data_IF_714798117049
#
_entry.id   IF_714798117049
#
_cell.length_a   1.000
_cell.length_b   1.000
_cell.length_c   1.000
_cell.angle_alpha   90.00
_cell.angle_beta   90.00
_cell.angle_gamma   90.00
#
_symmetry.space_group_name_H-M   'P 1'
#
loop_
_entity.id
_entity.type
_entity.pdbx_description
1 polymer ?
#
# COMPACT_ATOMS: atom_id res chain seq x y z
N UNK A 1 38.60 -6.33 18.27
CA UNK A 1 38.38 -5.70 19.00
C UNK A 1 37.92 -6.31 20.67
N UNK A 2 38.93 -5.93 21.51
CA UNK A 2 38.89 -5.97 22.97
C UNK A 2 37.51 -6.37 23.60
N UNK A 3 38.25 -7.42 24.25
CA UNK A 3 37.16 -7.66 25.17
C UNK A 3 37.17 -7.07 26.35
N UNK A 4 36.23 -6.41 26.50
CA UNK A 4 35.65 -5.53 27.88
C UNK A 4 35.37 -6.63 29.36
N UNK A 5 36.43 -6.37 30.09
CA UNK A 5 36.56 -7.31 31.21
C UNK A 5 34.86 -7.01 31.81
N UNK A 6 33.74 -7.91 31.98
CA UNK A 6 32.69 -7.70 32.92
C UNK A 6 31.79 -7.43 32.09
N UNK A 7 31.80 -6.97 30.66
CA UNK A 7 30.05 -6.73 30.19
C UNK A 7 30.23 -8.25 30.03
N UNK A 8 28.77 -8.77 30.18
CA UNK A 8 28.16 -10.02 29.48
C UNK A 8 27.61 -9.63 28.28
N UNK A 9 28.17 -10.74 27.11
CA UNK A 9 27.01 -10.59 26.29
C UNK A 9 25.55 -10.45 25.84
N UNK A 10 25.25 -9.75 25.99
CA UNK A 10 24.20 -9.12 25.46
C UNK A 10 23.59 -9.19 24.20
N UNK A 11 22.89 -9.71 23.89
CA UNK A 11 22.00 -10.11 22.16
C UNK A 11 21.62 -8.32 22.16
N UNK A 12 22.66 -7.78 21.06
CA UNK A 12 22.08 -6.34 20.56
C UNK A 12 21.13 -6.75 19.23
N UNK A 13 19.87 -5.89 19.80
CA UNK A 13 18.75 -6.02 18.62
C UNK A 13 18.75 -4.75 18.15
N UNK A 14 18.95 -4.90 16.46
CA UNK A 14 18.15 -3.59 15.68
C UNK A 14 17.20 -3.31 15.32
N UNK A 15 16.52 -2.53 15.40
CA UNK A 15 15.00 -2.06 15.31
C UNK A 15 15.28 -0.62 14.97
N UNK A 16 15.78 -0.68 13.87
CA UNK A 16 15.50 1.19 13.51
C UNK A 16 14.67 1.35 12.52
N UNK A 17 13.97 0.64 12.20
CA UNK A 17 12.86 0.89 11.07
C UNK A 17 12.52 0.92 9.86
N UNK A 18 12.13 1.88 9.32
CA UNK A 18 12.39 2.09 7.73
C UNK A 18 11.87 3.29 7.70
N UNK A 19 12.64 4.08 6.57
CA UNK A 19 12.19 5.42 5.90
C UNK A 19 11.73 5.10 4.52
N UNK A 20 10.42 5.69 4.82
CA UNK A 20 9.54 6.03 2.94
C UNK A 20 10.53 7.26 1.70
N UNK A 21 10.50 6.49 0.71
CA UNK A 21 10.93 6.88 -0.39
C UNK A 21 9.90 8.06 -0.84
N UNK A 22 10.82 9.10 -0.91
CA UNK A 22 10.38 10.76 -1.36
C UNK A 22 9.96 10.59 -2.59
N UNK A 23 8.06 9.59 -2.64
CA UNK A 23 7.44 9.56 -3.78
C UNK A 23 6.86 10.69 -4.52
N UNK A 24 6.44 11.76 -3.65
CA UNK A 24 5.93 12.92 -4.18
C UNK A 24 6.75 13.81 -5.24
N UNK A 25 8.18 13.73 -4.95
CA UNK A 25 9.20 14.17 -6.14
C UNK A 25 9.46 13.11 -7.47
N UNK A 26 9.42 11.77 -7.01
CA UNK A 26 10.21 10.61 -7.70
C UNK A 26 9.27 9.98 -8.61
N UNK A 27 7.66 10.69 -7.94
CA UNK A 27 6.19 9.81 -9.26
C UNK A 27 5.60 10.84 -9.21
N UNK A 28 5.70 11.94 -9.49
CA UNK A 28 4.55 12.63 -9.54
C UNK A 28 3.09 12.56 -10.37
N UNK A 29 3.73 11.61 -11.34
CA UNK A 29 2.46 10.80 -11.67
C UNK A 29 1.26 10.51 -11.29
N UNK A 30 2.01 9.83 -9.86
CA UNK A 30 0.54 9.46 -8.90
C UNK A 30 0.34 10.53 -8.23
N UNK A 31 0.37 11.97 -8.50
CA UNK A 31 -0.48 13.36 -7.73
C UNK A 31 -0.22 13.66 -6.53
N UNK A 32 0.90 12.90 -5.62
CA UNK A 32 1.37 13.01 -4.28
C UNK A 32 1.60 14.26 -3.83
N UNK A 33 0.58 14.81 -2.66
CA UNK A 33 0.22 16.24 -2.56
C UNK A 33 0.05 17.22 -3.48
N UNK A 34 -0.72 17.08 -4.61
CA UNK A 34 -1.28 17.39 -5.52
C UNK A 34 -2.99 17.10 -4.65
N UNK A 35 -3.56 15.74 -4.94
CA UNK A 35 -4.63 15.26 -3.93
C UNK A 35 -4.55 14.38 -2.84
N UNK A 36 -5.54 15.04 -2.22
CA UNK A 36 -5.32 14.97 -0.20
C UNK A 36 -5.68 13.63 -0.43
N UNK A 37 -6.33 13.05 -0.79
CA UNK A 37 -7.13 11.19 -0.84
C UNK A 37 -5.58 10.11 -1.36
N UNK A 38 -4.65 11.10 -1.87
CA UNK A 38 -3.15 9.78 -2.60
C UNK A 38 -2.38 10.14 -0.82
N UNK A 39 -2.52 9.25 -0.66
CA UNK A 39 -1.86 8.67 0.92
C UNK A 39 -0.77 7.74 0.45
N UNK A 40 -0.22 7.49 1.61
CA UNK A 40 0.73 6.27 2.21
C UNK A 40 0.29 5.35 2.67
N UNK A 41 0.80 4.37 2.42
CA UNK A 41 0.34 3.29 3.75
C UNK A 41 0.70 2.91 4.89
N UNK A 42 1.81 4.30 5.21
CA UNK A 42 1.82 4.26 6.67
C UNK A 42 0.52 5.50 7.65
N UNK A 43 0.21 6.36 6.25
CA UNK A 43 -0.98 7.50 6.54
C UNK A 43 -2.56 6.05 6.63
N UNK A 44 -2.24 5.72 6.15
CA UNK A 44 -3.55 4.60 5.96
C UNK A 44 -3.97 3.63 7.12
N UNK A 45 -2.30 3.01 7.53
CA UNK A 45 -2.16 2.41 8.67
C UNK A 45 -2.87 3.23 9.91
N UNK A 46 -2.77 4.73 9.87
CA UNK A 46 -2.77 5.13 11.05
C UNK A 46 -4.37 5.63 10.88
N UNK A 47 -5.43 5.80 9.88
CA UNK A 47 -6.45 5.57 9.90
C UNK A 47 -7.58 4.31 10.32
N UNK A 48 -6.96 3.16 10.07
CA UNK A 48 -7.30 2.16 10.61
C UNK A 48 -6.92 1.52 11.68
N UNK A 49 -6.46 2.58 12.32
CA UNK A 49 -6.05 2.26 13.83
C UNK A 49 -6.68 2.93 14.88
N UNK A 50 -7.35 2.19 15.90
CA UNK A 50 -8.44 2.56 16.66
C UNK A 50 -7.66 3.96 17.68
N UNK A 51 -6.65 4.16 17.89
CA UNK A 51 -6.00 5.19 18.14
C UNK A 51 -5.12 6.12 17.48
N UNK A 52 -5.64 5.97 16.41
CA UNK A 52 -5.29 7.08 15.41
C UNK A 52 -6.72 8.09 15.45
N UNK A 53 -6.20 8.99 14.11
CA UNK A 53 -6.95 10.34 14.11
C UNK A 53 -8.06 10.26 14.18
N UNK A 54 -8.88 9.31 13.29
CA UNK A 54 -9.92 8.92 12.65
C UNK A 54 -10.59 7.86 13.83
N UNK A 55 -10.13 7.45 14.97
CA UNK A 55 -10.58 6.18 15.87
C UNK A 55 -10.71 4.83 15.15
N UNK A 56 -10.07 4.70 13.91
CA UNK A 56 -9.97 3.36 13.48
C UNK A 56 -11.06 3.20 12.43
N UNK A 57 -12.29 4.43 11.82
CA UNK A 57 -12.83 5.02 11.03
C UNK A 57 -11.89 5.23 9.73
N UNK A 58 -12.38 4.54 8.52
CA UNK A 58 -11.28 4.71 6.91
C UNK A 58 -12.08 6.07 6.69
N UNK A 59 -11.43 7.13 6.86
CA UNK A 59 -12.11 8.68 6.20
C UNK A 59 -11.22 8.98 5.21
N UNK A 60 -11.73 9.51 4.21
CA UNK A 60 -10.84 10.54 2.88
C UNK A 60 -10.80 11.95 3.92
N UNK A 61 -9.30 12.30 3.98
CA UNK A 61 -8.79 13.40 4.01
C UNK A 61 -9.38 14.47 3.74
N UNK A 62 -9.40 14.41 2.10
CA UNK A 62 -9.94 15.66 1.69
C UNK A 62 -11.62 16.37 2.60
N UNK A 63 -12.58 15.63 3.18
CA UNK A 63 -13.75 15.92 3.33
C UNK A 63 -14.62 14.96 4.62
N UNK A 64 -13.83 14.00 5.22
CA UNK A 64 -13.67 13.34 5.96
C UNK A 64 -15.06 12.10 5.66
N UNK A 65 -15.28 12.29 4.63
CA UNK A 65 -16.39 10.81 4.12
C UNK A 65 -15.82 9.74 4.27
N UNK A 66 -16.26 8.24 4.12
CA UNK A 66 -16.52 7.01 4.24
C UNK A 66 -16.02 7.07 2.42
N UNK A 67 -14.77 6.51 2.15
CA UNK A 67 -13.98 5.83 0.48
C UNK A 67 -15.31 4.48 0.03
N UNK A 68 -15.55 4.78 -0.97
CA UNK A 68 -16.13 3.38 -1.32
C UNK A 68 -15.98 2.94 -2.46
N UNK A 69 -14.80 3.36 -2.77
CA UNK A 69 -13.53 2.59 -3.39
C UNK A 69 -11.97 2.87 -3.20
N UNK A 70 -11.17 2.02 -3.12
CA UNK A 70 -10.06 2.38 -2.77
C UNK A 70 -9.12 1.61 -3.67
N UNK A 71 -7.27 2.11 -3.93
CA UNK A 71 -6.75 1.67 -4.75
C UNK A 71 -5.45 1.41 -4.65
N UNK A 72 -4.95 0.14 -4.04
CA UNK A 72 -3.90 0.18 -3.80
C UNK A 72 -2.44 0.10 -4.64
N UNK A 73 -1.42 0.96 -4.37
CA UNK A 73 -0.49 1.21 -5.55
C UNK A 73 1.00 0.07 -5.46
N UNK A 74 1.37 -0.97 -5.34
CA UNK A 74 2.20 -1.68 -4.71
C UNK A 74 3.82 -1.27 -5.70
N UNK A 75 4.93 -1.67 -4.80
CA UNK A 75 5.73 -1.54 -5.72
C UNK A 75 6.58 0.27 -5.90
N UNK A 76 5.50 1.06 -5.24
CA UNK A 76 6.51 2.28 -5.54
C UNK A 76 7.68 2.56 -4.64
N UNK A 77 8.50 2.62 -5.44
CA UNK A 77 10.24 3.15 -5.19
C UNK A 77 10.49 2.00 -4.77
N UNK A 78 10.12 0.56 -4.91
CA UNK A 78 10.58 -0.71 -5.04
C UNK A 78 11.06 -1.41 -6.22
N UNK A 79 11.66 -2.41 -6.69
CA UNK A 79 11.98 -2.63 -8.25
C UNK A 79 11.84 -2.24 -9.05
N UNK A 80 12.28 -0.87 -9.38
CA UNK A 80 12.29 0.56 -9.90
C UNK A 80 14.15 0.76 -10.45
N UNK A 81 14.77 0.17 -10.62
CA UNK A 81 16.28 0.62 -10.77
C UNK A 81 16.65 1.85 -11.35
N UNK A 82 15.28 2.67 -12.24
CA UNK A 82 15.48 4.07 -12.89
C UNK A 82 15.09 5.26 -11.69
N UNK A 83 14.18 4.86 -10.84
CA UNK A 83 13.85 5.94 -9.96
C UNK A 83 13.60 5.51 -8.81
N UNK A 84 13.78 4.36 -8.04
CA UNK A 84 13.73 4.32 -6.87
C UNK A 84 14.88 3.26 -6.53
N UNK A 85 14.65 1.73 -5.67
CA UNK A 85 15.17 0.88 -5.53
C UNK A 85 15.28 0.19 -6.49
N UNK A 86 16.24 -1.07 -6.64
CA UNK A 86 16.42 -2.09 -7.37
C UNK A 86 16.01 -3.10 -6.94
N UNK A 87 15.76 -3.51 -5.19
CA UNK A 87 15.77 -4.20 -4.67
C UNK A 87 14.17 -4.28 -4.27
N UNK A 88 13.20 -5.27 -3.44
CA UNK A 88 12.05 -5.45 -3.04
C UNK A 88 12.65 -5.14 -1.45
N UNK A 89 10.95 -4.45 -0.98
CA UNK A 89 11.35 -4.00 0.29
C UNK A 89 10.62 -5.45 1.03
N UNK A 90 10.07 -5.94 0.28
CA UNK A 90 9.46 -7.78 0.88
C UNK A 90 8.46 -7.70 1.98
N UNK A 91 7.91 -6.14 2.65
CA UNK A 91 7.39 -6.14 3.11
C UNK A 91 5.63 -5.60 2.41
N UNK A 92 5.88 -4.82 1.60
CA UNK A 92 4.56 -4.22 1.15
C UNK A 92 3.17 -5.50 0.59
N UNK A 93 3.34 -6.45 0.03
CA UNK A 93 2.69 -7.55 0.04
C UNK A 93 1.25 -7.67 1.18
N UNK A 94 2.18 -7.97 2.41
CA UNK A 94 1.78 -8.38 3.27
C UNK A 94 0.59 -7.23 3.69
N UNK A 95 1.35 -6.18 4.09
CA UNK A 95 0.75 -4.91 4.54
C UNK A 95 -0.56 -4.25 3.76
N UNK A 96 0.12 -4.53 2.46
CA UNK A 96 -1.30 -4.15 1.08
C UNK A 96 -2.49 -5.62 1.57
N UNK A 97 -2.21 -6.40 1.70
CA UNK A 97 -3.46 -7.66 1.69
C UNK A 97 -3.90 -7.31 3.46
N UNK A 98 -3.14 -6.96 3.96
CA UNK A 98 -3.97 -6.39 5.49
C UNK A 98 -4.49 -5.33 5.70
N UNK A 99 -4.47 -4.60 4.59
CA UNK A 99 -5.14 -2.94 4.72
C UNK A 99 -6.00 -3.29 3.67
N UNK A 100 -5.80 -4.20 2.56
CA UNK A 100 -7.20 -4.51 2.07
C UNK A 100 -8.54 -5.22 2.67
N UNK A 101 -8.02 -6.25 3.12
CA UNK A 101 -8.81 -6.58 4.15
C UNK A 101 -9.35 -5.87 5.52
N UNK A 102 -8.65 -5.14 5.69
CA UNK A 102 -9.64 -4.12 6.93
C UNK A 102 -10.26 -3.20 6.25
N UNK A 103 -10.37 -2.72 5.04
CA UNK A 103 -11.02 -1.80 4.65
C UNK A 103 -12.02 -2.27 4.20
N UNK A 104 -11.91 -3.74 3.29
CA UNK A 104 -13.14 -4.70 3.12
C UNK A 104 -14.73 -5.42 4.79
N UNK A 105 -13.83 -5.32 5.23
CA UNK A 105 -14.28 -5.50 6.53
C UNK A 105 -15.10 -4.44 6.88
N UNK A 106 -14.18 -3.16 7.25
CA UNK A 106 -15.07 -2.08 7.60
C UNK A 106 -16.49 -1.15 6.86
N UNK A 107 -15.75 -1.70 5.69
CA UNK A 107 -16.39 -1.27 4.80
C UNK A 107 -17.09 -1.69 3.55
N UNK A 108 -18.27 -3.03 4.22
CA UNK A 108 -18.73 -4.08 3.20
C UNK A 108 -18.99 -3.88 2.33
N UNK A 109 -19.80 -3.05 1.45
CA UNK A 109 -19.99 -2.09 0.13
C UNK A 109 -18.89 -2.03 -0.43
N UNK A 110 -17.58 -1.49 -0.30
CA UNK A 110 -16.49 -0.92 -0.53
C UNK A 110 -15.88 -2.05 -1.25
N UNK A 111 -15.42 -1.09 -2.69
CA UNK A 111 -14.27 -1.54 -3.48
C UNK A 111 -12.75 -1.92 -3.68
N UNK A 112 -12.29 -2.99 -3.45
CA UNK A 112 -10.52 -2.52 -2.98
C UNK A 112 -10.08 -3.00 -4.17
N UNK A 113 -9.21 -2.30 -5.10
CA UNK A 113 -7.94 -2.46 -6.16
C UNK A 113 -6.74 -2.80 -5.74
N UNK A 114 -6.35 -3.88 -6.37
CA UNK A 114 -4.77 -3.75 -5.82
C UNK A 114 -3.46 -3.84 -7.09
N UNK A 115 -3.50 -2.80 -7.27
CA UNK A 115 -2.34 -3.04 -8.73
C UNK A 115 -1.16 -3.32 -8.12
N UNK A 116 -0.04 -4.64 -9.16
CA UNK A 116 0.48 -5.42 -8.19
C UNK A 116 1.61 -6.02 -9.68
N UNK A 117 3.02 -6.35 -9.63
CA UNK A 117 3.57 -6.73 -10.12
C UNK A 117 3.71 -8.32 -9.91
N UNK A 118 4.55 -8.77 -8.56
CA UNK A 118 3.63 -10.41 -8.36
C UNK A 118 3.61 -9.98 -6.79
N UNK A 119 3.11 -11.04 -6.45
CA UNK A 119 2.74 -11.56 -4.85
C UNK A 119 3.90 -12.10 -4.49
N UNK A 120 4.36 -11.23 -3.23
CA UNK A 120 5.34 -12.03 -2.22
C UNK A 120 4.87 -12.35 -0.69
N UNK A 121 4.77 -13.51 -0.07
CA UNK A 121 4.35 -13.70 0.90
C UNK A 121 5.16 -14.79 1.91
N UNK A 122 6.45 -14.01 2.09
CA UNK A 122 7.33 -14.58 2.66
C UNK A 122 7.13 -15.17 4.19
N UNK A 123 6.41 -16.18 4.41
CA UNK A 123 6.12 -16.36 5.49
C UNK A 123 5.38 -17.54 6.00
N UNK A 124 4.93 -17.92 6.90
CA UNK A 124 4.55 -19.42 7.49
C UNK A 124 2.82 -18.55 7.56
N UNK A 125 1.79 -19.41 7.14
CA UNK A 125 0.28 -18.67 6.62
C UNK A 125 -0.14 -17.41 6.10
N UNK A 126 1.14 -16.52 5.67
CA UNK A 126 1.16 -15.29 4.72
C UNK A 126 0.49 -15.90 3.11
N UNK A 127 0.65 -16.90 2.30
CA UNK A 127 0.00 -17.01 1.33
C UNK A 127 -1.63 -17.47 1.96
N UNK A 128 -1.80 -18.10 2.55
CA UNK A 128 -3.04 -18.45 3.24
C UNK A 128 -3.62 -17.08 3.49
N UNK A 129 -3.37 -16.17 4.40
CA UNK A 129 -4.00 -14.74 4.58
C UNK A 129 -4.19 -13.75 3.18
N UNK A 130 -3.28 -13.83 2.42
CA UNK A 130 -3.42 -13.23 0.89
C UNK A 130 -4.81 -13.97 0.40
N UNK A 131 -4.85 -15.36 0.17
CA UNK A 131 -6.12 -16.03 -0.44
C UNK A 131 -7.23 -15.45 0.08
N UNK A 132 -7.41 -15.31 1.68
CA UNK A 132 -8.06 -15.08 1.95
C UNK A 132 -8.61 -13.69 1.45
N UNK A 133 -7.68 -12.86 1.79
CA UNK A 133 -8.25 -11.26 1.33
C UNK A 133 -8.54 -11.13 -0.06
N UNK A 134 -8.86 -11.94 -0.85
CA UNK A 134 -9.09 -12.29 -2.18
C UNK A 134 -10.66 -12.78 -2.12
N UNK A 135 -10.90 -13.74 -1.13
CA UNK A 135 -11.88 -14.54 -1.02
C UNK A 135 -12.82 -13.40 0.04
N UNK A 136 -12.37 -12.06 0.50
CA UNK A 136 -13.10 -11.25 1.09
C UNK A 136 -13.33 -10.06 0.04
N UNK A 137 -13.73 -10.27 -1.40
CA UNK A 137 -13.50 -9.59 -2.48
C UNK A 137 -12.28 -8.25 -2.96
N UNK A 138 -11.13 -8.83 -2.07
CA UNK A 138 -10.37 -7.67 -3.07
C UNK A 138 -9.68 -8.00 -4.46
N UNK A 139 -9.86 -6.78 -5.08
CA UNK A 139 -9.87 -7.18 -7.07
C UNK A 139 -8.11 -7.05 -7.11
N UNK A 140 -7.20 -7.74 -6.84
CA UNK A 140 -5.63 -7.97 -8.20
C UNK A 140 -5.51 -7.82 -9.09
N UNK A 141 -5.70 -6.58 -9.78
CA UNK A 141 -4.72 -6.52 -11.04
C UNK A 141 -3.14 -6.42 -11.23
N UNK A 142 -3.01 -7.09 -12.52
CA UNK A 142 -1.33 -7.33 -12.36
C UNK A 142 -0.99 -6.30 -13.20
N UNK A 143 -0.71 -5.48 -13.00
CA UNK A 143 0.51 -4.22 -13.57
C UNK A 143 0.49 -3.10 -12.73
N UNK A 144 1.32 -2.52 -13.46
CA UNK A 144 1.31 -0.76 -12.63
C UNK A 144 0.58 0.38 -13.05
N UNK A 145 -0.02 0.62 -12.35
CA UNK A 145 -0.58 2.67 -12.76
C UNK A 145 0.54 3.34 -13.49
N UNK A 146 0.01 3.68 -14.36
CA UNK A 146 0.50 4.82 -14.86
C UNK A 146 0.41 6.47 -14.82
N UNK A 147 -0.70 6.41 -14.33
CA UNK A 147 -1.41 7.76 -13.71
C UNK A 147 -2.17 8.02 -13.16
N UNK A 148 -2.37 9.02 -12.02
CA UNK A 148 -3.96 9.24 -11.31
C UNK A 148 -3.75 10.69 -11.80
N UNK A 149 -5.52 10.60 -11.75
CA UNK A 149 -5.62 12.09 -12.09
C UNK A 149 -7.28 12.49 -11.88
N UNK A 150 -7.69 13.90 -11.31
CA UNK A 150 -8.95 13.72 -10.77
C UNK A 150 -10.15 13.72 -12.28
N UNK A 151 -10.88 13.55 -12.33
CA UNK A 151 -12.06 13.44 -12.99
C UNK A 151 -13.80 13.19 -12.49
N UNK A 152 -14.63 14.17 -12.52
CA UNK A 152 -15.62 13.81 -11.98
C UNK A 152 -15.57 14.17 -10.62
N UNK A 153 -14.90 14.54 -9.85
CA UNK A 153 -14.77 14.21 -8.21
C UNK A 153 -14.12 12.91 -7.81
N UNK A 154 -13.89 12.33 -8.91
CA UNK A 154 -13.08 10.91 -8.37
C UNK A 154 -11.64 10.68 -8.62
N UNK A 155 -10.72 10.03 -8.15
CA UNK A 155 -9.55 10.00 -8.20
C UNK A 155 -9.19 8.70 -9.43
N UNK A 156 -9.27 8.81 -10.90
CA UNK A 156 -9.35 7.89 -11.70
C UNK A 156 -7.54 7.36 -11.90
N UNK A 157 -7.18 6.05 -11.52
CA UNK A 157 -6.13 5.33 -11.51
C UNK A 157 -5.91 4.50 -13.05
N UNK A 158 -5.33 5.44 -14.15
CA UNK A 158 -4.68 4.24 -15.07
C UNK A 158 -3.83 3.31 -14.87
N UNK A 159 -3.84 2.26 -15.45
CA UNK A 159 -2.73 1.45 -15.41
C UNK A 159 -2.93 0.33 -16.63
N UNK A 160 -2.53 -0.68 -16.73
CA UNK A 160 -2.46 -2.28 -17.70
C UNK A 160 -2.64 -3.51 -17.00
N UNK A 161 -3.46 -4.18 -17.08
CA UNK A 161 -3.24 -5.66 -16.86
C UNK A 161 -2.80 -6.49 -17.68
N UNK A 162 -1.59 -6.23 -17.44
CA UNK A 162 -0.24 -7.46 -18.13
C UNK A 162 -0.73 -9.00 -18.33
N UNK A 163 -1.65 -10.06 -17.61
CA UNK A 163 -2.72 -10.90 -17.78
C UNK A 163 -3.44 -10.64 -19.09
N UNK A 164 -3.83 -9.78 -19.25
CA UNK A 164 -5.31 -9.66 -20.22
C UNK A 164 -4.74 -8.57 -21.64
N UNK A 165 -3.66 -8.05 -21.07
CA UNK A 165 -3.00 -6.91 -22.13
C UNK A 165 -3.69 -6.45 -22.05
N UNK A 166 -4.60 -5.61 -21.61
CA UNK A 166 -5.69 -4.52 -21.49
C UNK A 166 -5.65 -3.35 -20.63
N UNK A 167 -6.43 -1.95 -21.33
CA UNK A 167 -6.07 -0.73 -20.25
C UNK A 167 -7.20 -0.97 -18.87
N UNK A 168 -6.71 -1.06 -18.18
CA UNK A 168 -7.67 -0.53 -16.79
C UNK A 168 -8.00 0.50 -16.06
N UNK A 169 -8.76 1.02 -16.24
CA UNK A 169 -9.45 2.58 -15.36
C UNK A 169 -9.97 2.09 -14.12
N UNK A 170 -9.84 2.63 -13.10
CA UNK A 170 -10.88 2.46 -11.87
C UNK A 170 -10.54 3.92 -11.52
N UNK A 171 -11.84 4.15 -11.36
CA UNK A 171 -12.51 5.17 -10.47
C UNK A 171 -11.83 5.14 -8.48
N UNK A 172 -11.31 5.86 -8.14
CA UNK A 172 -10.77 5.80 -6.46
C UNK A 172 -11.96 6.98 -5.93
N UNK A 173 -12.58 6.76 -5.19
CA UNK A 173 -12.71 7.99 -3.84
C UNK A 173 -11.75 8.81 -3.19
#
# INVERSE_FOLDING_TARGET
>A
LGKLPGLLSCPVIFATGYELIDWKKIYGEYGGGMYPDVITGLQFERLVNASGPTEGHILRPSDGTEPKSVVIIKCVGSRDPNKGKAYCSRACCMYSAKHAHQYLDKVPDGKCYVFYMDVRTPGKGYDEFYMNTLHDGAQYVRGRVSKIYQEGGKLICKGEDTLTSSQVTVAAD
#
